data_IF_487193562672
#
_entry.id   IF_487193562672
#
_cell.length_a   1.000
_cell.length_b   1.000
_cell.length_c   1.000
_cell.angle_alpha   90.00
_cell.angle_beta   90.00
_cell.angle_gamma   90.00
#
_symmetry.space_group_name_H-M   'P 1'
#
loop_
_entity.id
_entity.type
_entity.pdbx_description
1 polymer ?
#
# COMPACT_ATOMS: atom_id res chain seq x y z
N UNK A 1 2.24 16.79 -14.57
CA UNK A 1 2.21 15.74 -13.49
C UNK A 1 2.64 16.01 -11.89
N UNK A 2 3.29 17.31 -11.68
CA UNK A 2 3.67 17.86 -10.55
C UNK A 2 2.36 18.32 -9.90
N UNK A 3 1.87 19.30 -10.62
CA UNK A 3 0.72 20.21 -10.32
C UNK A 3 -0.39 19.39 -10.34
N UNK A 4 -0.64 18.00 -11.45
CA UNK A 4 -1.95 17.49 -11.10
C UNK A 4 -1.65 16.36 -9.49
N UNK A 5 -0.52 16.22 -9.27
CA UNK A 5 -0.63 15.11 -7.94
C UNK A 5 -0.76 16.50 -6.48
N UNK A 6 -0.13 17.58 -6.28
CA UNK A 6 -0.73 18.54 -5.92
C UNK A 6 -1.82 18.71 -5.65
N UNK A 7 -2.73 19.20 -6.91
CA UNK A 7 -3.70 19.58 -6.73
C UNK A 7 -4.77 18.08 -6.42
N UNK A 8 -4.21 16.92 -6.98
CA UNK A 8 -4.96 15.56 -6.28
C UNK A 8 -4.95 15.55 -4.35
N UNK A 9 -4.13 16.05 -3.88
CA UNK A 9 -4.36 16.02 -2.83
C UNK A 9 -4.80 16.94 -1.87
N UNK A 10 -5.34 18.04 -2.42
CA UNK A 10 -6.63 19.27 -2.09
C UNK A 10 -8.11 18.02 -2.28
N UNK A 11 -7.78 17.33 -3.18
CA UNK A 11 -9.02 16.55 -4.00
C UNK A 11 -9.19 15.42 -3.10
N UNK A 12 -8.66 14.95 -1.82
CA UNK A 12 -8.91 13.50 -1.41
C UNK A 12 -7.90 12.90 -1.40
N UNK A 13 -6.39 13.02 -2.04
CA UNK A 13 -5.71 12.29 -2.20
C UNK A 13 -5.13 11.90 -0.62
N UNK A 14 -4.82 13.19 -0.50
CA UNK A 14 -3.70 12.69 0.66
C UNK A 14 -4.22 12.29 1.83
N UNK A 15 -6.27 12.59 2.13
CA UNK A 15 -6.84 11.88 3.07
C UNK A 15 -6.83 9.89 2.85
N UNK A 16 -7.14 9.62 1.91
CA UNK A 16 -7.37 8.47 1.33
C UNK A 16 -5.82 7.83 1.08
N UNK A 17 -4.81 8.25 1.09
CA UNK A 17 -3.43 8.10 1.14
C UNK A 17 -2.94 7.62 3.15
N UNK A 18 -3.53 8.50 3.66
CA UNK A 18 -3.53 8.35 4.78
C UNK A 18 -4.31 7.41 5.73
N UNK A 19 -5.47 7.49 5.21
CA UNK A 19 -6.67 6.23 5.46
C UNK A 19 -5.88 4.58 5.09
N UNK A 20 -4.93 4.71 3.97
CA UNK A 20 -4.48 3.45 3.95
C UNK A 20 -3.01 3.19 4.60
N UNK A 21 -2.64 4.10 4.57
CA UNK A 21 -0.99 4.14 5.32
C UNK A 21 -2.01 3.62 6.83
N UNK A 22 -2.22 4.33 7.64
CA UNK A 22 -3.20 4.07 8.95
C UNK A 22 -4.19 2.42 8.87
N UNK A 23 -4.62 2.24 7.95
CA UNK A 23 -4.82 0.80 7.87
C UNK A 23 -3.92 -0.44 7.69
N UNK A 24 -3.00 0.11 6.96
CA UNK A 24 -1.42 -0.75 6.53
C UNK A 24 -0.67 -0.90 7.91
N UNK A 25 -1.07 -0.01 9.08
CA UNK A 25 -0.51 0.21 10.16
C UNK A 25 -0.81 -1.11 10.81
N UNK A 26 -2.34 -0.64 10.82
CA UNK A 26 -3.34 -1.70 12.00
C UNK A 26 -3.00 -3.21 11.00
N UNK A 27 -2.81 -3.61 10.35
CA UNK A 27 -3.03 -4.67 9.49
C UNK A 27 -1.83 -5.19 10.18
N UNK A 28 -0.45 -4.91 10.12
CA UNK A 28 0.84 -5.08 10.24
C UNK A 28 1.96 -5.43 11.63
N UNK A 29 0.22 -5.08 12.63
CA UNK A 29 0.46 -5.15 14.02
C UNK A 29 -0.23 -6.68 13.98
N UNK A 30 -0.75 -7.66 13.43
CA UNK A 30 -0.99 -9.03 13.31
C UNK A 30 -0.49 -9.74 12.11
N UNK A 31 -0.12 -10.72 12.55
CA UNK A 31 0.78 -11.65 11.44
C UNK A 31 0.23 -12.34 10.66
N UNK A 32 -1.22 -12.44 10.17
CA UNK A 32 -1.83 -12.58 9.57
C UNK A 32 -2.01 -11.46 8.54
N UNK A 33 -2.11 -10.11 8.97
CA UNK A 33 -2.62 -9.21 8.34
C UNK A 33 -1.01 -8.79 7.59
N UNK A 34 0.12 -8.88 7.88
CA UNK A 34 1.32 -8.76 7.37
C UNK A 34 0.69 -8.35 5.44
N UNK A 35 0.94 -9.44 4.84
CA UNK A 35 0.90 -9.66 3.18
C UNK A 35 -0.27 -8.46 3.20
N UNK A 36 -1.04 -7.72 4.20
CA UNK A 36 -2.16 -6.99 3.61
C UNK A 36 -1.52 -6.02 4.09
N UNK A 37 -1.14 -5.92 4.77
CA UNK A 37 -0.50 -4.21 5.51
C UNK A 37 0.67 -4.23 3.96
N UNK A 38 1.27 -4.70 3.18
CA UNK A 38 2.29 -4.68 2.11
C UNK A 38 1.66 -3.98 1.18
N UNK A 39 0.30 -4.65 1.15
CA UNK A 39 -0.15 -4.52 -0.51
C UNK A 39 -0.54 -2.93 -0.08
N UNK A 40 -1.72 -2.76 1.00
CA UNK A 40 -2.63 -1.92 1.42
C UNK A 40 -1.28 -0.55 1.71
N UNK A 41 -0.37 -0.65 1.98
CA UNK A 41 0.79 0.40 2.14
C UNK A 41 1.22 0.55 0.50
N UNK A 42 1.20 -0.25 -0.42
CA UNK A 42 1.80 0.03 -2.17
C UNK A 42 0.11 1.06 -2.45
N UNK A 43 -1.05 0.39 -1.95
CA UNK A 43 -2.01 1.28 -2.99
C UNK A 43 -1.59 2.61 -2.25
N UNK A 44 -1.75 3.45 -0.75
CA UNK A 44 -1.40 4.21 -0.18
C UNK A 44 -0.43 4.95 -0.83
N UNK A 45 0.91 4.65 -1.17
CA UNK A 45 1.79 5.14 -2.29
C UNK A 45 1.60 5.86 -3.39
N UNK A 46 0.66 4.96 -3.82
CA UNK A 46 -0.13 5.22 -5.26
C UNK A 46 -0.90 6.07 -5.16
N UNK A 47 -1.94 6.16 -4.02
CA UNK A 47 -2.89 7.47 -3.85
C UNK A 47 -2.05 8.22 -3.45
N UNK A 48 -1.10 8.44 -2.94
CA UNK A 48 0.15 9.81 -2.69
C UNK A 48 0.21 10.62 -3.71
N UNK A 49 0.13 9.41 -4.76
CA UNK A 49 1.34 10.11 -6.48
C UNK A 49 0.67 9.56 -7.30
N UNK A 50 -0.54 9.17 -8.30
CA UNK A 50 -1.47 8.58 -8.71
C UNK A 50 -0.90 9.27 -9.98
N UNK A 51 -0.75 10.35 -10.07
CA UNK A 51 -0.54 10.97 -11.49
C UNK A 51 1.36 10.50 -12.84
N UNK A 52 1.28 9.76 -12.89
CA UNK A 52 2.55 8.89 -13.92
C UNK A 52 2.44 7.95 -13.21
N UNK A 53 2.62 7.16 -12.35
CA UNK A 53 2.11 6.06 -11.54
C UNK A 53 1.46 5.34 -12.54
N UNK A 54 2.13 3.69 -12.78
CA UNK A 54 1.13 2.60 -13.59
C UNK A 54 1.05 1.47 -12.25
N UNK A 55 -0.30 0.96 -12.61
CA UNK A 55 -0.49 -0.51 -11.90
C UNK A 55 -0.46 -1.80 -13.11
N UNK A 56 0.69 -2.49 -12.89
CA UNK A 56 0.99 -3.74 -13.57
C UNK A 56 0.31 -4.94 -12.92
N UNK A 57 0.07 -5.94 -13.71
CA UNK A 57 0.00 -7.40 -13.29
C UNK A 57 1.12 -7.72 -12.48
N UNK A 58 1.15 -8.10 -11.61
CA UNK A 58 2.58 -9.06 -10.55
C UNK A 58 2.90 -10.00 -11.34
N UNK A 59 4.04 -10.55 -11.70
CA UNK A 59 4.61 -11.66 -12.27
C UNK A 59 4.70 -12.60 -11.41
N UNK A 60 4.69 -11.75 -9.82
CA UNK A 60 4.41 -13.27 -8.54
C UNK A 60 4.20 -14.79 -8.37
N UNK A 61 4.69 -15.24 -8.34
CA UNK A 61 4.21 -17.16 -8.03
C UNK A 61 2.75 -16.85 -7.36
N UNK A 62 2.65 -16.08 -6.55
CA UNK A 62 0.90 -16.38 -5.38
C UNK A 62 -0.28 -16.41 -6.36
N UNK A 63 0.45 -17.46 -7.43
CA UNK A 63 -1.67 -17.44 -8.37
C UNK A 63 -2.42 -17.81 -7.66
N UNK A 64 -2.31 -19.41 -7.13
CA UNK A 64 -3.85 -19.79 -6.68
C UNK A 64 -3.49 -19.04 -5.16
N UNK A 65 -2.93 -18.37 -4.70
CA UNK A 65 -3.36 -18.02 -3.12
C UNK A 65 -4.01 -16.27 -3.67
N UNK A 66 -3.46 -15.68 -4.64
CA UNK A 66 -4.59 -14.65 -5.13
C UNK A 66 -5.88 -14.34 -4.85
N UNK A 67 -6.10 -15.29 -5.07
CA UNK A 67 -7.95 -15.11 -5.23
C UNK A 67 -8.41 -15.09 -3.51
N UNK A 68 -8.02 -16.52 -2.87
CA UNK A 68 -8.91 -16.37 -1.42
C UNK A 68 -8.37 -14.59 -0.61
N UNK A 69 -7.22 -14.40 -0.94
CA UNK A 69 -6.49 -13.10 -0.76
C UNK A 69 -7.54 -12.29 -0.86
N UNK A 70 -7.99 -11.99 -2.19
CA UNK A 70 -8.83 -10.54 -2.60
C UNK A 70 -9.86 -11.10 -2.21
N UNK A 71 -10.29 -12.02 -2.20
CA UNK A 71 -11.81 -12.37 -1.30
C UNK A 71 -11.89 -12.11 -0.01
N UNK A 72 -10.67 -12.45 1.11
CA UNK A 72 -10.96 -12.00 2.50
C UNK A 72 -10.39 -10.11 2.19
N UNK A 73 -9.49 -9.87 1.67
CA UNK A 73 -9.67 -8.48 1.76
C UNK A 73 -10.49 -7.63 1.28
N UNK A 74 -11.30 -8.17 0.36
CA UNK A 74 -12.59 -7.26 -0.29
C UNK A 74 -13.99 -7.27 1.19
N UNK A 75 -13.85 -7.85 2.07
CA UNK A 75 -15.06 -8.59 3.53
C UNK A 75 -13.59 -7.17 4.42
N UNK A 76 -12.62 -7.23 4.65
CA UNK A 76 -12.29 -6.91 5.56
C UNK A 76 -11.69 -5.09 5.40
N UNK A 77 -11.67 -4.68 4.25
CA UNK A 77 -11.56 -3.38 3.90
C UNK A 77 -11.23 -2.91 2.22
N UNK A 78 -11.65 -3.86 1.28
CA UNK A 78 -11.25 -3.95 0.10
C UNK A 78 -13.01 -3.21 -0.55
N UNK A 79 -14.02 -3.41 -0.49
CA UNK A 79 -15.22 -2.69 -0.16
C UNK A 79 -15.62 -1.26 0.34
N UNK A 80 -14.68 -1.13 1.35
CA UNK A 80 -14.94 -0.17 1.92
C UNK A 80 -14.29 1.05 1.08
N UNK A 81 -13.14 0.54 1.08
CA UNK A 81 -12.01 1.60 0.58
C UNK A 81 -12.45 1.66 -0.86
N UNK A 82 -13.11 1.04 -1.76
CA UNK A 82 -13.66 1.22 -2.95
C UNK A 82 -14.92 1.83 -3.03
N UNK A 83 -15.77 1.93 -1.67
CA UNK A 83 -16.72 2.71 -2.12
C UNK A 83 -16.37 4.26 -1.49
N UNK A 84 -15.41 4.16 -0.52
CA UNK A 84 -15.01 6.05 -0.80
C UNK A 84 -14.42 6.44 -1.90
N UNK A 85 -13.51 5.81 -2.68
CA UNK A 85 -13.11 6.27 -3.57
C UNK A 85 -14.32 6.60 -4.82
N UNK A 86 -15.56 5.41 -5.10
CA UNK A 86 -16.48 5.94 -5.95
C UNK A 86 -16.98 7.39 -5.66
N UNK A 87 -17.48 7.64 -4.29
CA UNK A 87 -17.86 8.82 -3.35
C UNK A 87 -16.69 9.96 -4.09
N UNK A 88 -16.00 10.01 -3.97
CA UNK A 88 -15.06 11.19 -4.24
C UNK A 88 -14.85 11.18 -5.53
N UNK A 89 -14.97 9.78 -6.46
CA UNK A 89 -14.41 9.97 -7.84
C UNK A 89 -15.62 10.57 -8.32
N UNK A 90 -17.53 10.50 -8.04
CA UNK A 90 -18.52 10.76 -8.71
C UNK A 90 -18.64 12.37 -7.79
N UNK A 91 -17.95 12.70 -6.27
CA UNK A 91 -18.59 13.99 -6.62
C UNK A 91 -17.62 15.22 -7.19
N UNK A 92 -16.33 14.80 -7.39
CA UNK A 92 -15.51 14.91 -8.21
C UNK A 92 -16.26 15.23 -10.12
N UNK A 93 -16.22 14.31 -10.70
CA UNK A 93 -16.82 14.59 -11.82
C UNK A 93 -18.21 15.31 -11.81
N UNK A 94 -19.27 15.47 -10.91
CA UNK A 94 -20.15 16.58 -10.99
C UNK A 94 -19.54 17.85 -11.77
N UNK A 95 -18.29 18.12 -11.03
CA UNK A 95 -17.51 19.22 -11.36
C UNK A 95 -16.85 19.50 -12.83
N UNK A 96 -16.77 19.85 -13.98
CA UNK A 96 -16.31 19.27 -15.06
C UNK A 96 -14.93 19.31 -15.28
N UNK A 97 -13.72 20.35 -14.05
CA UNK A 97 -13.10 20.36 -13.72
C UNK A 97 -12.04 19.60 -13.17
N UNK A 98 -12.89 18.68 -11.80
CA UNK A 98 -12.48 17.79 -10.72
C UNK A 98 -12.47 16.29 -11.90
N UNK A 99 -13.31 16.31 -13.20
CA UNK A 99 -13.32 14.67 -14.17
C UNK A 99 -11.59 14.28 -14.32
N UNK A 100 -10.61 14.84 -14.69
CA UNK A 100 -8.80 14.04 -14.54
C UNK A 100 -9.21 13.54 -12.89
N UNK A 101 -9.29 14.21 -12.01
CA UNK A 101 -9.47 14.06 -10.37
C UNK A 101 -10.22 12.29 -10.34
N UNK A 102 -11.26 12.58 -11.19
CA UNK A 102 -12.76 11.72 -10.76
C UNK A 102 -12.00 10.35 -11.39
N UNK A 103 -11.31 10.53 -12.23
CA UNK A 103 -10.85 9.20 -13.41
C UNK A 103 -9.95 8.32 -11.94
N UNK A 104 -9.13 9.21 -12.03
CA UNK A 104 -8.42 8.62 -10.61
C UNK A 104 -8.83 8.07 -9.24
N UNK A 105 -9.57 8.70 -9.15
CA UNK A 105 -10.28 8.24 -7.58
C UNK A 105 -10.83 6.28 -8.63
N UNK A 106 -11.93 6.88 -9.79
CA UNK A 106 -12.71 5.38 -9.84
C UNK A 106 -11.02 4.49 -10.29
N UNK A 107 -10.17 4.41 -11.16
CA UNK A 107 -9.00 3.71 -10.99
C UNK A 107 -8.65 2.76 -9.67
N UNK A 108 -8.47 3.97 -9.09
CA UNK A 108 -8.37 3.02 -7.07
C UNK A 108 -9.39 2.41 -7.01
N UNK A 109 -10.50 2.66 -6.92
CA UNK A 109 -11.89 1.71 -6.78
C UNK A 109 -11.59 0.43 -7.19
N UNK A 110 -11.19 0.11 -8.39
CA UNK A 110 -10.91 -0.99 -9.26
C UNK A 110 -10.14 -1.57 -8.45
N UNK A 111 -8.97 -0.65 -8.02
CA UNK A 111 -7.30 -1.46 -7.24
C UNK A 111 -7.81 -1.95 -5.76
N UNK A 112 -8.50 -1.43 -5.50
CA UNK A 112 -8.89 -1.36 -3.73
C UNK A 112 -9.91 -2.82 -4.02
N UNK A 113 -10.64 -2.80 -4.84
CA UNK A 113 -11.18 -4.15 -5.10
C UNK A 113 -10.03 -5.44 -5.09
N UNK A 114 -9.21 -5.76 -5.28
CA UNK A 114 -8.51 -6.39 -6.36
C UNK A 114 -7.09 -5.90 -5.75
N UNK A 115 -6.54 -6.33 -4.97
CA UNK A 115 -4.67 -5.79 -4.52
C UNK A 115 -4.02 -6.81 -4.95
N UNK A 116 -4.27 -7.90 -4.62
CA UNK A 116 -3.07 -9.00 -5.16
C UNK A 116 -3.37 -9.63 -6.17
N UNK A 117 -1.66 -9.45 -6.68
CA UNK A 117 -1.25 -10.01 -8.04
C UNK A 117 -1.14 -8.45 -9.14
N UNK A 118 -1.06 -7.31 -8.07
CA UNK A 118 -0.54 -6.27 -8.87
C UNK A 118 0.36 -5.49 -8.17
N UNK A 119 1.50 -4.86 -9.02
CA UNK A 119 1.98 -4.20 -8.74
C UNK A 119 2.31 -2.60 -9.22
N UNK A 120 2.49 -1.56 -8.13
CA UNK A 120 2.75 -0.19 -8.29
C UNK A 120 4.32 0.16 -9.03
N UNK A 121 3.99 0.68 -10.36
CA UNK A 121 5.19 1.27 -10.55
C UNK A 121 5.01 3.01 -10.26
N UNK A 122 5.92 3.27 -9.29
CA UNK A 122 5.49 4.75 -8.82
C UNK A 122 6.40 5.75 -9.83
N UNK A 123 6.45 6.77 -10.74
CA UNK A 123 7.27 7.64 -11.95
C UNK A 123 7.24 8.70 -10.54
N UNK A 124 8.46 8.03 -9.75
CA UNK A 124 9.60 9.03 -9.53
C UNK A 124 10.49 9.84 -10.15
N UNK A 125 10.24 10.18 -11.56
CA UNK A 125 11.65 10.59 -12.19
C UNK A 125 12.57 11.54 -11.29
N UNK A 126 12.01 12.15 -10.67
CA UNK A 126 13.36 12.95 -9.86
C UNK A 126 13.95 12.26 -8.56
N UNK A 127 13.53 11.13 -8.54
CA UNK A 127 13.89 10.19 -7.26
C UNK A 127 15.15 9.40 -7.73
N UNK A 128 14.92 8.91 -9.11
CA UNK A 128 15.70 7.81 -9.50
C UNK A 128 17.43 7.63 -9.64
N UNK A 129 17.84 9.28 -9.99
CA UNK A 129 19.22 9.44 -9.78
C UNK A 129 19.43 9.13 -7.91
N UNK A 130 18.57 9.29 -6.91
CA UNK A 130 19.08 9.03 -5.47
C UNK A 130 18.82 7.54 -5.09
N UNK A 131 18.05 6.56 -5.70
CA UNK A 131 17.54 5.65 -5.95
C UNK A 131 18.22 4.46 -5.53
N UNK A 132 19.49 4.61 -5.63
CA UNK A 132 20.71 3.46 -5.10
C UNK A 132 20.96 3.57 -3.44
N UNK A 133 21.24 4.89 -3.31
CA UNK A 133 21.50 5.58 -1.76
C UNK A 133 20.59 5.61 -0.91
N UNK A 134 19.02 5.22 -1.11
CA UNK A 134 18.39 5.31 -0.17
C UNK A 134 17.26 4.00 -0.01
N UNK A 135 17.49 2.95 -1.04
CA UNK A 135 17.40 1.45 -0.79
C UNK A 135 18.25 1.05 0.77
N UNK A 136 19.27 0.90 1.06
CA UNK A 136 19.99 0.95 2.29
C UNK A 136 19.02 1.60 3.21
N UNK A 137 18.74 2.87 3.62
CA UNK A 137 17.95 3.32 4.32
C UNK A 137 16.92 2.71 4.12
N UNK A 138 15.71 2.71 3.62
CA UNK A 138 14.47 2.52 3.44
C UNK A 138 14.32 0.70 4.41
N UNK A 139 15.36 0.11 3.82
CA UNK A 139 15.71 -1.78 4.16
C UNK A 139 15.95 -1.19 5.87
N UNK A 140 16.99 -0.61 6.21
CA UNK A 140 17.26 -0.32 7.59
C UNK A 140 16.06 0.30 8.37
N UNK A 141 14.90 1.28 7.72
CA UNK A 141 13.68 1.42 8.76
C UNK A 141 13.02 0.05 8.77
N UNK A 142 12.71 0.01 7.86
CA UNK A 142 11.71 -1.28 7.48
C UNK A 142 12.21 -2.90 8.65
N UNK A 143 13.83 -2.64 9.01
CA UNK A 143 14.06 -3.37 9.56
C UNK A 143 13.92 -3.08 11.20
N UNK A 144 13.97 -1.78 11.83
CA UNK A 144 13.78 -1.18 12.78
C UNK A 144 11.94 -1.29 13.18
N UNK A 145 11.49 -1.19 11.83
CA UNK A 145 9.72 -1.09 12.09
C UNK A 145 9.59 -2.72 12.49
N UNK A 146 10.02 -3.31 11.82
CA UNK A 146 9.42 -4.89 11.96
C UNK A 146 9.87 -5.20 13.61
N UNK A 147 11.39 -4.80 13.80
CA UNK A 147 11.67 -5.10 15.25
C UNK A 147 11.16 -3.99 16.41
N UNK A 148 10.47 -3.16 16.16
CA UNK A 148 9.92 -2.25 17.15
C UNK A 148 7.93 -3.26 17.43
N UNK A 149 7.71 -3.21 16.22
CA UNK A 149 6.43 -4.39 16.06
C UNK A 149 6.60 -5.28 17.18
N UNK A 150 7.49 -5.85 16.74
CA UNK A 150 8.34 -7.73 17.74
C UNK A 150 8.43 -7.30 18.68
N UNK A 151 8.95 -6.21 19.54
CA UNK A 151 9.02 -5.82 20.89
C UNK A 151 7.46 -5.11 21.29
N UNK A 152 6.92 -4.54 20.45
CA UNK A 152 5.16 -4.43 21.22
C UNK A 152 4.78 -5.80 21.25
N UNK A 153 4.98 -6.72 19.96
CA UNK A 153 4.23 -8.20 20.26
C UNK A 153 4.75 -8.91 20.88
N UNK A 154 5.78 -9.40 21.53
CA UNK A 154 6.72 -9.36 22.96
C UNK A 154 6.08 -9.22 24.22
N UNK A 155 5.78 -8.00 24.41
CA UNK A 155 5.35 -6.88 25.26
C UNK A 155 3.96 -7.23 25.59
N UNK A 156 2.55 -7.26 24.86
CA UNK A 156 1.75 -7.42 24.61
C UNK A 156 1.54 -9.01 24.91
N UNK A 157 1.88 -9.77 23.87
CA UNK A 157 1.45 -11.27 23.66
C UNK A 157 1.95 -12.07 24.41
N UNK A 158 3.45 -11.83 25.18
CA UNK A 158 4.72 -13.15 25.65
C UNK A 158 4.53 -14.11 24.81
N UNK A 159 4.69 -14.00 23.53
CA UNK A 159 4.93 -15.40 22.95
C UNK A 159 6.45 -14.94 21.96
N UNK A 160 7.30 -15.62 22.64
CA UNK A 160 8.85 -15.57 21.85
C UNK A 160 8.70 -16.46 20.65
N UNK A 161 8.20 -17.65 20.05
CA UNK A 161 8.16 -17.98 18.65
C UNK A 161 8.22 -17.16 17.12
N UNK A 162 7.03 -15.93 17.80
CA UNK A 162 7.28 -14.32 16.89
C UNK A 162 8.28 -14.08 16.43
N UNK A 163 9.18 -14.07 17.44
CA UNK A 163 10.95 -13.32 17.11
C UNK A 163 11.41 -13.75 15.96
N UNK A 164 11.21 -15.44 16.21
CA UNK A 164 12.04 -16.38 15.51
C UNK A 164 11.87 -15.91 14.09
N UNK A 165 10.22 -16.22 14.07
CA UNK A 165 9.35 -16.12 12.03
C UNK A 165 10.81 -14.93 11.79
N UNK A 166 10.17 -13.81 12.70
CA UNK A 166 10.55 -12.72 11.70
C UNK A 166 12.16 -12.44 11.57
N UNK A 167 12.66 -12.83 12.75
CA UNK A 167 14.22 -12.65 12.62
C UNK A 167 14.52 -13.47 11.11
N UNK A 168 14.13 -14.53 11.04
CA UNK A 168 14.03 -15.71 9.73
C UNK A 168 13.64 -14.98 8.70
N UNK A 169 12.25 -13.84 8.36
CA UNK A 169 12.02 -13.65 7.85
C UNK A 169 12.77 -12.67 6.80
N UNK A 170 13.33 -11.69 8.37
CA UNK A 170 14.29 -10.51 7.94
C UNK A 170 15.90 -10.82 7.40
N UNK A 171 16.42 -12.22 7.54
CA UNK A 171 17.41 -12.97 7.20
C UNK A 171 16.98 -13.33 5.69
N UNK A 172 15.94 -13.72 5.87
CA UNK A 172 15.35 -14.27 4.40
C UNK A 172 15.42 -12.80 3.28
N UNK A 173 14.80 -11.97 3.46
CA UNK A 173 14.74 -10.54 2.64
C UNK A 173 16.28 -9.77 3.01
N UNK A 174 17.13 -10.38 3.49
CA UNK A 174 18.26 -9.92 3.97
C UNK A 174 19.54 -10.35 2.30
N UNK A 175 18.99 -11.66 2.24
CA UNK A 175 20.16 -12.40 1.37
C UNK A 175 19.31 -12.48 0.00
N UNK A 176 18.33 -12.21 -0.28
CA UNK A 176 17.59 -12.06 -1.60
C UNK A 176 17.57 -11.05 -2.09
N UNK A 177 17.98 -9.84 -1.74
CA UNK A 177 18.09 -8.36 -2.01
C UNK A 177 20.08 -8.12 -2.46
#
# INVERSE_FOLDING_TARGET
RIIGNLLWWLFGGLETAIGYFTGSLALACTIIGIPFAIQTFKIGLLCLWPFGSTVRESNSPIGCIRIPLNLLWLIFGGLWACLMHLFFGILLCITIIGIPWGKQHFKMAGLSLTPFGKDVELDFKVIRKKKLKDMNTLHSCLAYYLLAINAVAFIVYGIPGILLIQIALTAYLHMNL
#
